data_IF_309923112056
#
_entry.id   IF_309923112056
#
_cell.length_a   1.000
_cell.length_b   1.000
_cell.length_c   1.000
_cell.angle_alpha   90.00
_cell.angle_beta   90.00
_cell.angle_gamma   90.00
#
_symmetry.space_group_name_H-M   'P 1'
#
loop_
_entity.id
_entity.type
_entity.pdbx_description
1 polymer ?
#
# COMPACT_ATOMS: atom_id res chain seq x y z
N UNK A 1 -4.36 19.73 16.60
CA UNK A 1 -4.43 19.70 15.97
C UNK A 1 -3.42 18.18 15.61
N UNK A 2 -3.48 16.94 15.11
CA UNK A 2 -2.62 16.22 14.94
C UNK A 2 -1.58 16.08 13.83
N UNK A 3 -0.69 16.54 14.16
CA UNK A 3 0.65 16.32 13.31
C UNK A 3 0.79 15.35 12.39
N UNK A 4 0.05 14.81 11.46
CA UNK A 4 -0.31 13.87 10.17
C UNK A 4 1.13 13.75 9.60
N UNK A 5 2.21 13.76 10.30
CA UNK A 5 3.73 13.19 9.48
C UNK A 5 3.09 12.79 8.24
N UNK A 6 3.72 13.57 7.40
CA UNK A 6 3.72 13.17 5.77
C UNK A 6 4.84 12.13 5.95
N UNK A 7 4.60 11.09 5.24
CA UNK A 7 5.36 9.98 4.66
C UNK A 7 5.34 10.46 3.21
N UNK A 8 6.98 10.39 2.93
CA UNK A 8 7.61 10.58 1.26
C UNK A 8 7.23 9.03 0.64
N UNK A 9 6.89 8.94 -0.73
CA UNK A 9 6.67 7.90 -1.05
C UNK A 9 7.26 6.18 -0.87
N UNK A 10 8.91 6.65 -0.65
CA UNK A 10 10.22 6.24 -0.75
C UNK A 10 9.95 5.16 1.23
N UNK A 11 9.20 6.24 2.27
CA UNK A 11 9.51 5.68 3.62
C UNK A 11 8.17 4.83 3.39
N UNK A 12 7.39 4.37 2.81
CA UNK A 12 6.09 3.35 3.13
C UNK A 12 6.31 2.09 3.21
N UNK A 13 7.97 1.47 3.42
CA UNK A 13 7.94 0.45 3.76
C UNK A 13 8.10 0.33 5.69
N UNK A 14 8.26 1.98 5.68
CA UNK A 14 8.58 1.39 7.30
C UNK A 14 7.51 1.48 7.94
N UNK A 15 5.99 1.74 7.01
CA UNK A 15 4.67 1.94 7.69
C UNK A 15 4.29 0.30 8.36
N UNK A 16 3.93 0.15 9.56
CA UNK A 16 3.23 -1.16 9.91
C UNK A 16 2.24 -1.34 9.68
N UNK A 17 2.25 -2.89 9.01
CA UNK A 17 0.83 -3.64 8.44
C UNK A 17 -0.28 -3.05 9.47
N UNK A 18 -0.38 -3.11 10.97
CA UNK A 18 -1.62 -3.14 11.73
C UNK A 18 -2.04 -1.85 11.78
N UNK A 19 -1.40 -0.56 10.63
CA UNK A 19 -1.80 0.53 10.63
C UNK A 19 -2.25 0.56 9.18
N UNK A 20 -1.85 0.07 7.76
CA UNK A 20 -2.36 -0.50 7.01
C UNK A 20 -3.54 -1.04 7.33
N UNK A 21 -3.60 -2.12 7.96
CA UNK A 21 -4.85 -2.75 7.74
C UNK A 21 -6.17 -2.27 8.35
N UNK A 22 -5.75 -1.44 9.32
CA UNK A 22 -6.55 -0.87 10.30
C UNK A 22 -7.02 0.46 9.32
N UNK A 23 -6.86 1.23 8.57
CA UNK A 23 -7.10 1.88 7.32
C UNK A 23 -7.96 1.19 6.19
N UNK A 24 -7.16 0.39 5.88
CA UNK A 24 -8.31 -0.72 4.90
C UNK A 24 -9.28 -0.93 5.49
N UNK A 25 -9.85 -1.65 6.17
CA UNK A 25 -10.76 -2.21 6.81
C UNK A 25 -11.79 -0.90 6.48
N UNK A 26 -11.77 0.27 6.42
CA UNK A 26 -12.53 1.35 6.30
C UNK A 26 -13.07 1.15 5.00
N UNK A 27 -11.74 1.06 4.03
CA UNK A 27 -12.15 1.06 2.55
C UNK A 27 -12.98 -0.41 2.17
N UNK A 28 -12.62 -1.25 2.83
CA UNK A 28 -13.41 -3.02 2.81
C UNK A 28 -14.83 -2.74 2.73
N UNK A 29 -14.81 -1.70 3.83
CA UNK A 29 -15.98 -1.85 4.22
C UNK A 29 -17.38 -0.77 3.50
N UNK A 30 -16.36 -0.06 3.31
CA UNK A 30 -17.45 1.42 2.04
C UNK A 30 -17.73 0.43 0.64
N UNK A 31 -16.74 0.10 0.26
CA UNK A 31 -16.83 -0.74 -0.64
C UNK A 31 -17.95 -2.03 -0.71
N UNK A 32 -18.33 -2.55 0.54
CA UNK A 32 -18.98 -3.89 0.59
C UNK A 32 -18.67 -5.14 0.31
N UNK A 33 -17.42 -4.95 0.52
CA UNK A 33 -16.34 -5.71 0.19
C UNK A 33 -16.52 -7.27 1.27
N UNK A 34 -16.96 -8.14 1.12
CA UNK A 34 -17.29 -9.39 2.57
C UNK A 34 -15.55 -9.72 2.62
N UNK A 35 -15.46 -8.81 4.03
CA UNK A 35 -14.23 -9.23 5.14
C UNK A 35 -13.10 -8.56 3.82
N UNK A 36 -13.28 -8.00 2.61
CA UNK A 36 -12.24 -7.73 1.83
C UNK A 36 -11.98 -8.21 1.15
N UNK A 37 -12.40 -9.58 0.72
CA UNK A 37 -11.91 -10.73 0.11
C UNK A 37 -13.09 -10.77 -1.02
N UNK A 38 -12.89 -11.15 -1.99
CA UNK A 38 -13.83 -11.45 -3.25
C UNK A 38 -12.93 -12.84 -4.18
N UNK A 39 -13.59 -13.73 -4.46
CA UNK A 39 -12.98 -14.66 -4.84
C UNK A 39 -11.67 -14.65 -5.62
N UNK A 40 -10.02 -15.19 -4.62
CA UNK A 40 -9.10 -14.89 -5.23
C UNK A 40 -8.30 -13.83 -5.40
N UNK A 41 -9.12 -12.47 -4.75
CA UNK A 41 -8.48 -11.34 -4.60
C UNK A 41 -8.54 -10.65 -3.01
N UNK A 42 -7.55 -10.82 -2.31
CA UNK A 42 -7.20 -10.15 -1.10
C UNK A 42 -6.91 -8.92 -0.95
N UNK A 43 -7.44 -7.86 -0.87
CA UNK A 43 -7.05 -6.25 -0.69
C UNK A 43 -6.24 -5.81 0.21
N UNK A 44 -6.61 -6.60 1.54
CA UNK A 44 -5.32 -6.40 2.64
C UNK A 44 -3.85 -6.69 2.28
N UNK A 45 -3.62 -7.72 1.42
CA UNK A 45 -2.24 -8.58 1.12
C UNK A 45 -1.85 -7.87 -0.26
N UNK A 46 -2.66 -7.06 -1.08
CA UNK A 46 -1.74 -6.72 -2.06
C UNK A 46 -2.17 -5.11 -1.92
N UNK A 47 -2.74 -4.47 -0.92
CA UNK A 47 -1.92 -3.29 -0.15
C UNK A 47 -0.86 -3.17 0.48
N UNK A 48 -0.83 -4.23 1.12
CA UNK A 48 0.28 -4.85 2.25
C UNK A 48 1.22 -4.60 1.20
N UNK A 49 1.26 -5.65 0.36
CA UNK A 49 2.56 -5.84 -0.45
C UNK A 49 2.95 -4.97 -1.40
N UNK A 50 2.08 -3.50 -2.39
CA UNK A 50 2.90 -2.68 -2.46
C UNK A 50 3.12 -1.67 -1.52
N UNK A 51 3.00 -1.58 -0.49
CA UNK A 51 3.80 -0.55 0.62
C UNK A 51 4.85 -0.72 1.11
N UNK A 52 4.54 -2.12 1.60
CA UNK A 52 6.07 -2.69 2.32
C UNK A 52 6.98 -2.79 1.68
N UNK A 53 6.43 -3.76 0.33
CA UNK A 53 7.67 -4.49 -0.44
C UNK A 53 8.17 -3.64 -1.38
N UNK A 54 9.51 -2.94 -1.32
CA UNK A 54 9.73 -2.07 -2.54
C UNK A 54 9.95 -2.56 -3.94
N UNK A 55 10.56 -3.92 -3.92
CA UNK A 55 11.01 -4.57 -4.93
C UNK A 55 9.75 -5.02 -5.85
N UNK A 56 8.92 -5.71 -5.13
CA UNK A 56 7.16 -5.94 -5.78
C UNK A 56 6.27 -4.63 -6.12
N UNK A 57 6.73 -3.38 -5.19
CA UNK A 57 6.27 -2.17 -5.95
C UNK A 57 6.34 -1.49 -7.13
N UNK A 58 7.71 -1.66 -7.16
CA UNK A 58 8.33 -1.46 -8.50
C UNK A 58 8.21 -2.37 -9.97
N UNK A 59 8.18 -3.36 -9.72
CA UNK A 59 7.37 -5.21 -10.82
C UNK A 59 6.36 -4.24 -10.96
N UNK A 60 5.30 -3.94 -10.01
CA UNK A 60 3.78 -3.42 -10.17
C UNK A 60 3.76 -1.91 -11.07
N UNK A 61 4.55 -1.26 -10.52
CA UNK A 61 4.63 0.19 -11.24
C UNK A 61 4.81 0.39 -12.59
N UNK A 62 6.25 -0.54 -13.15
CA UNK A 62 6.17 -1.33 -14.25
C UNK A 62 5.82 -1.84 -15.08
N UNK A 63 4.48 -2.68 -14.53
CA UNK A 63 3.68 -3.34 -15.55
C UNK A 63 2.62 -2.08 -15.46
N UNK A 64 2.15 -1.57 -14.72
CA UNK A 64 1.45 0.16 -15.13
C UNK A 64 1.41 0.89 -15.66
N UNK A 65 2.64 0.98 -15.74
CA UNK A 65 3.68 1.91 -16.32
C UNK A 65 3.27 3.36 -15.61
N UNK A 66 3.20 3.10 -13.90
CA UNK A 66 3.35 4.19 -13.28
C UNK A 66 4.81 5.07 -12.98
N UNK A 67 4.60 6.04 -13.10
CA UNK A 67 6.47 6.91 -13.11
C UNK A 67 6.02 6.67 -11.25
N UNK A 68 7.93 6.37 -11.73
CA UNK A 68 8.63 6.11 -9.62
C UNK A 68 9.62 7.39 -9.97
N UNK A 69 9.60 7.55 -8.49
CA UNK A 69 10.23 9.04 -7.72
C UNK A 69 11.77 8.31 -8.23
N UNK A 70 12.90 9.35 -8.72
CA UNK A 70 14.36 8.07 -8.95
C UNK A 70 14.88 8.10 -7.64
N UNK A 71 14.77 8.53 -6.11
CA UNK A 71 15.17 8.64 -5.47
C UNK A 71 14.56 6.83 -5.01
N UNK A 72 13.62 6.04 -5.35
CA UNK A 72 13.71 4.30 -5.10
C UNK A 72 14.51 3.65 -5.26
N UNK A 73 15.37 4.66 -5.96
CA UNK A 73 16.90 3.53 -6.59
C UNK A 73 18.47 4.04 -5.57
N UNK A 74 18.10 5.19 -4.30
CA UNK A 74 18.63 5.86 -3.70
C UNK A 74 18.73 5.58 -2.44
N UNK A 75 19.29 4.36 -2.40
CA UNK A 75 19.59 4.03 -0.54
C UNK A 75 21.34 4.24 -0.37
#
# INVERSE_FOLDING_TARGET
>A
MENKKLIHSNEYHMLKQSDIQKEMKQVVDNLHMAAGSVGGFDLYKVVETYMLDLEKRHEINELLHIAEDASFYKE
#
